data_IF_690045851117
#
_entry.id   IF_690045851117
#
_cell.length_a   1.000
_cell.length_b   1.000
_cell.length_c   1.000
_cell.angle_alpha   90.00
_cell.angle_beta   90.00
_cell.angle_gamma   90.00
#
_symmetry.space_group_name_H-M   'P 1'
#
loop_
_entity.id
_entity.type
_entity.pdbx_description
1 polymer ?
#
# COMPACT_ATOMS: atom_id res chain seq x y z
N UNK A 1 -20.59 7.68 16.64
CA UNK A 1 -20.11 6.82 16.94
C UNK A 1 -18.91 6.52 15.35
N UNK A 2 -17.68 6.66 15.63
CA UNK A 2 -16.72 7.43 14.51
C UNK A 2 -16.92 5.82 13.71
N UNK A 3 -17.39 5.67 12.40
CA UNK A 3 -16.70 4.51 11.69
C UNK A 3 -15.67 4.51 11.17
N UNK A 4 -14.64 3.55 12.26
CA UNK A 4 -13.29 3.68 11.96
C UNK A 4 -13.29 2.67 10.68
N UNK A 5 -13.35 2.79 9.10
CA UNK A 5 -13.62 2.29 8.15
C UNK A 5 -12.91 0.96 8.17
N UNK A 6 -13.32 -0.01 8.48
CA UNK A 6 -12.43 -1.48 8.73
C UNK A 6 -11.52 -1.38 7.29
N UNK A 7 -10.08 -1.37 7.48
CA UNK A 7 -9.56 -1.84 6.30
C UNK A 7 -9.13 -3.10 6.17
N UNK A 8 -9.51 -3.99 4.79
CA UNK A 8 -10.09 -4.41 4.23
C UNK A 8 -8.90 -5.84 4.37
N UNK A 9 -8.66 -6.62 4.85
CA UNK A 9 -7.33 -7.91 5.37
C UNK A 9 -6.15 -7.71 4.30
N UNK A 10 -6.25 -7.71 2.81
CA UNK A 10 -5.69 -7.77 1.95
C UNK A 10 -4.59 -6.24 2.18
N UNK A 11 -5.37 -4.67 2.20
CA UNK A 11 -4.73 -3.70 2.86
C UNK A 11 -3.85 -3.82 4.01
N UNK A 12 -4.45 -4.70 5.12
CA UNK A 12 -3.48 -4.52 6.65
C UNK A 12 -2.52 -5.25 6.00
N UNK A 13 -2.71 -6.45 5.33
CA UNK A 13 -1.51 -7.23 5.19
C UNK A 13 -0.14 -6.14 4.78
N UNK A 14 -0.65 -5.87 3.83
CA UNK A 14 -0.10 -4.67 2.86
C UNK A 14 1.10 -3.58 3.75
N UNK A 15 -0.22 -3.60 4.52
CA UNK A 15 0.67 -2.30 5.67
C UNK A 15 1.58 -2.85 6.21
N UNK A 16 1.23 -3.72 7.43
CA UNK A 16 2.36 -4.65 8.20
C UNK A 16 3.61 -4.87 7.43
N UNK A 17 3.52 -5.70 6.12
CA UNK A 17 4.47 -5.92 5.74
C UNK A 17 5.69 -4.49 5.50
N UNK A 18 5.00 -3.70 5.25
CA UNK A 18 5.95 -2.18 4.84
C UNK A 18 6.46 -1.76 5.69
N UNK A 19 5.31 -1.96 7.15
CA UNK A 19 6.00 -1.63 8.59
C UNK A 19 7.09 -2.30 9.05
N UNK A 20 6.96 -3.54 8.40
CA UNK A 20 8.45 -4.36 9.14
C UNK A 20 9.69 -4.64 8.00
N UNK A 21 9.38 -4.45 6.83
CA UNK A 21 10.52 -4.68 5.66
C UNK A 21 10.69 -3.36 4.69
N UNK A 22 10.63 -2.08 5.68
CA UNK A 22 10.30 -0.98 4.92
C UNK A 22 11.96 -0.42 4.23
N UNK A 23 12.02 -0.05 3.22
CA UNK A 23 13.22 0.30 2.34
C UNK A 23 13.53 -0.98 1.95
N UNK A 24 12.89 -2.21 1.32
CA UNK A 24 12.66 -3.48 0.60
C UNK A 24 12.10 -2.83 -0.81
N UNK A 25 12.75 -3.57 -2.15
CA UNK A 25 11.98 -3.17 -3.19
C UNK A 25 10.78 -3.58 -3.03
N UNK A 26 10.16 -4.38 -2.00
CA UNK A 26 9.12 -5.39 -2.20
C UNK A 26 7.84 -4.07 -1.53
N UNK A 27 8.76 -3.29 -0.29
CA UNK A 27 7.84 -2.73 0.17
C UNK A 27 7.43 -1.52 -0.52
N UNK A 28 8.83 -0.89 -1.36
CA UNK A 28 8.93 0.57 -2.41
C UNK A 28 7.70 0.28 -3.75
N UNK A 29 7.46 -0.99 -4.19
CA UNK A 29 6.48 -1.86 -4.88
C UNK A 29 4.86 -1.49 -4.02
N UNK A 30 4.80 -1.73 -2.81
CA UNK A 30 3.57 -1.61 -2.52
C UNK A 30 3.32 -0.39 -1.85
N UNK A 31 4.28 0.29 -1.40
CA UNK A 31 3.85 1.81 -1.59
C UNK A 31 3.12 2.42 -2.88
N UNK A 32 3.92 2.12 -4.29
CA UNK A 32 3.65 2.84 -5.23
C UNK A 32 2.13 2.19 -5.45
N UNK A 33 1.83 1.03 -5.33
CA UNK A 33 0.49 0.58 -5.31
C UNK A 33 -0.58 1.33 -4.26
N UNK A 34 -0.08 1.13 -3.35
CA UNK A 34 -1.33 2.04 -2.84
C UNK A 34 -1.13 3.52 -3.17
N UNK A 35 -0.08 4.92 -3.62
CA UNK A 35 -0.39 5.58 -3.55
C UNK A 35 -1.02 5.55 -5.16
N UNK A 36 -0.57 4.58 -6.08
CA UNK A 36 -1.92 4.62 -7.37
C UNK A 36 -2.88 4.66 -7.18
N UNK A 37 -3.71 3.71 -6.03
CA UNK A 37 -4.63 3.50 -5.73
C UNK A 37 -5.24 4.62 -4.81
N UNK A 38 -4.52 5.68 -4.78
CA UNK A 38 -5.35 6.73 -3.33
C UNK A 38 -5.31 8.36 -4.06
N UNK A 39 -4.24 8.00 -5.44
CA UNK A 39 -4.04 9.67 -5.90
C UNK A 39 -3.81 9.34 -7.45
N UNK A 40 -4.91 10.23 -8.35
CA UNK A 40 -5.00 9.59 -9.54
C UNK A 40 -3.47 10.16 -10.38
N UNK A 41 -2.56 11.00 -10.24
CA UNK A 41 -1.25 11.73 -10.73
C UNK A 41 -0.33 10.43 -10.38
N UNK A 42 -0.79 9.33 -9.79
CA UNK A 42 0.19 8.28 -9.13
C UNK A 42 -0.16 6.91 -9.94
N UNK A 43 0.64 6.26 -10.81
CA UNK A 43 0.30 5.73 -11.65
C UNK A 43 1.36 3.61 -11.20
N UNK A 44 0.44 2.58 -11.34
CA UNK A 44 1.23 1.87 -10.81
C UNK A 44 1.52 0.88 -12.27
N UNK A 45 2.82 -0.12 -12.32
CA UNK A 45 3.26 -0.74 -12.89
C UNK A 45 2.89 -1.72 -12.61
N UNK A 46 2.05 -3.03 -13.53
CA UNK A 46 1.42 -4.13 -13.16
C UNK A 46 2.52 -5.22 -12.86
N UNK A 47 3.38 -4.64 -14.09
CA UNK A 47 4.82 -5.68 -14.13
C UNK A 47 5.37 -5.70 -12.71
N UNK A 48 5.81 -4.19 -12.20
CA UNK A 48 6.26 -4.58 -10.76
C UNK A 48 5.62 -5.47 -9.71
N UNK A 49 4.77 -5.45 -9.30
CA UNK A 49 3.61 -6.19 -8.81
C UNK A 49 3.79 -7.68 -8.82
N UNK A 50 3.90 -8.46 -10.40
CA UNK A 50 4.21 -9.48 -10.95
C UNK A 50 5.93 -10.35 -10.02
N UNK A 51 6.12 -9.59 -9.75
CA UNK A 51 8.22 -9.42 -8.88
C UNK A 51 7.77 -9.84 -7.28
N UNK A 52 6.88 -9.53 -6.72
CA UNK A 52 5.98 -9.81 -5.55
C UNK A 52 5.90 -11.01 -5.14
N UNK A 53 6.19 -11.69 -3.72
CA UNK A 53 5.55 -12.85 -3.59
C UNK A 53 4.50 -13.63 -3.74
N UNK A 54 3.94 -14.88 -3.67
CA UNK A 54 2.59 -14.63 -4.07
C UNK A 54 1.63 -14.55 -3.30
N UNK A 55 1.92 -14.46 -1.99
CA UNK A 55 1.00 -14.00 -0.97
C UNK A 55 0.81 -12.65 -0.95
N UNK A 56 2.12 -11.38 -1.17
CA UNK A 56 1.93 -10.30 -1.60
C UNK A 56 1.12 -9.63 -2.87
N UNK A 57 1.31 -10.16 -3.87
CA UNK A 57 0.29 -10.45 -5.36
C UNK A 57 -0.90 -10.99 -4.80
N UNK A 58 -1.53 -11.59 -3.93
CA UNK A 58 -2.62 -11.98 -3.65
C UNK A 58 -3.40 -10.64 -2.74
N UNK A 59 -2.41 -10.01 -2.13
CA UNK A 59 -3.11 -8.97 -0.96
C UNK A 59 -2.93 -7.95 -1.82
N UNK A 60 -2.35 -7.80 -2.74
CA UNK A 60 -2.07 -6.70 -3.88
C UNK A 60 -3.73 -6.57 -4.89
N UNK A 61 -4.14 -8.10 -5.40
CA UNK A 61 -5.03 -8.19 -6.08
C UNK A 61 -6.35 -8.17 -4.83
N UNK A 62 -6.37 -8.64 -4.42
CA UNK A 62 -7.49 -8.44 -3.02
C UNK A 62 -7.71 -6.61 -3.20
N UNK A 63 -6.39 -6.04 -2.78
CA UNK A 63 -6.39 -4.19 -2.28
C UNK A 63 -7.03 -3.36 -3.23
N UNK A 64 -6.30 -3.71 -4.72
CA UNK A 64 -6.92 -3.45 -6.12
C UNK A 64 -8.54 -3.78 -6.51
N UNK A 65 -8.89 -4.90 -5.91
CA UNK A 65 -9.98 -5.17 -6.68
C UNK A 65 -11.03 -4.03 -5.46
N UNK A 66 -10.64 -4.44 -4.28
CA UNK A 66 -11.93 -3.40 -3.05
C UNK A 66 -12.16 -2.19 -3.71
N UNK A 67 -10.97 -1.57 -3.58
CA UNK A 67 -10.17 0.01 -4.55
C UNK A 67 -11.20 0.11 -5.86
N UNK A 68 -11.08 -0.76 -6.80
CA UNK A 68 -11.86 -0.36 -8.00
C UNK A 68 -13.53 -0.94 -7.65
N UNK A 69 -13.88 -1.56 -7.14
CA UNK A 69 -15.01 -1.61 -6.84
C UNK A 69 -16.11 -1.67 -5.60
N UNK A 70 -15.71 -0.99 -4.39
CA UNK A 70 -15.97 -0.86 -3.40
C UNK A 70 -15.96 0.57 -3.04
N UNK A 71 -14.60 1.28 -3.73
CA UNK A 71 -13.94 2.55 -3.59
C UNK A 71 -13.14 2.90 -2.30
N UNK A 72 -12.79 3.88 -2.06
CA UNK A 72 -11.87 4.53 -0.90
C UNK A 72 -12.76 5.51 -0.44
N UNK A 73 -13.50 5.51 0.80
CA UNK A 73 -13.83 6.97 1.44
C UNK A 73 -13.20 7.94 1.50
N UNK A 74 -13.42 9.40 1.75
CA UNK A 74 -12.23 10.81 1.41
C UNK A 74 -11.37 10.13 2.51
N UNK A 75 -11.69 10.00 3.74
CA UNK A 75 -10.85 9.80 4.81
C UNK A 75 -9.70 8.50 4.51
N UNK A 76 -10.13 7.53 4.29
CA UNK A 76 -9.12 6.36 3.83
C UNK A 76 -7.98 6.93 2.63
N UNK A 77 -8.53 7.31 1.51
CA UNK A 77 -7.66 7.77 1.08
C UNK A 77 -6.96 8.73 1.21
N UNK A 78 -7.21 9.60 2.20
CA UNK A 78 -6.09 10.93 2.52
C UNK A 78 -5.28 10.35 3.26
N UNK A 79 -5.54 9.17 4.35
CA UNK A 79 -4.49 8.78 5.41
C UNK A 79 -3.90 7.82 4.67
N UNK A 80 -4.23 7.13 4.04
CA UNK A 80 -3.22 6.02 3.33
C UNK A 80 -2.37 6.86 2.22
N UNK A 81 -2.82 7.70 1.69
CA UNK A 81 -1.68 8.80 0.49
C UNK A 81 -0.76 9.69 1.50
N UNK A 82 -1.36 9.83 2.52
CA UNK A 82 -0.08 10.66 3.87
C UNK A 82 0.46 9.36 4.13
N UNK A 83 0.06 8.83 4.55
CA UNK A 83 0.92 7.61 5.57
C UNK A 83 1.92 6.82 4.53
N UNK A 84 1.19 6.41 2.97
CA UNK A 84 3.03 5.83 1.91
C UNK A 84 3.37 6.79 1.68
N UNK A 85 3.25 8.26 1.35
CA UNK A 85 4.36 9.14 0.95
C UNK A 85 5.57 9.55 2.01
N UNK A 86 4.49 9.36 3.58
CA UNK A 86 5.87 9.51 4.56
C UNK A 86 6.62 8.24 4.64
N UNK A 87 6.41 7.36 4.50
CA UNK A 87 6.86 5.99 4.13
C UNK A 87 7.81 6.35 3.08
N UNK A 88 7.56 6.40 2.02
CA UNK A 88 8.48 6.70 0.96
C UNK A 88 9.50 7.81 1.09
N UNK A 89 9.14 8.75 1.65
CA UNK A 89 9.99 9.62 2.08
C UNK A 89 11.23 9.43 3.10
N UNK A 90 10.84 8.36 4.01
CA UNK A 90 11.69 7.88 5.24
C UNK A 90 12.78 7.46 4.57
N UNK A 91 13.10 6.87 3.59
CA UNK A 91 13.95 6.08 2.68
C UNK A 91 14.29 4.77 3.51
N UNK A 92 15.12 3.85 2.72
CA UNK A 92 15.74 2.66 3.40
C UNK A 92 16.11 3.05 4.88
N UNK A 93 15.86 2.52 5.83
CA UNK A 93 16.33 1.93 6.79
C UNK A 93 17.81 1.53 6.86
N UNK A 94 18.81 2.39 7.07
CA UNK A 94 19.81 1.68 7.17
C UNK A 94 19.83 1.25 8.48
N UNK A 95 20.39 -0.29 8.21
CA UNK A 95 20.74 -1.27 9.46
C UNK A 95 21.66 -0.53 10.35
N UNK A 96 20.94 -0.33 11.43
CA UNK A 96 21.90 0.70 12.84
C UNK A 96 23.14 -0.84 13.04
N UNK A 97 24.53 -0.55 12.60
CA UNK A 97 24.84 -1.15 13.17
C UNK A 97 25.43 -1.77 14.46
#
# INVERSE_FOLDING_TARGET
MDHQPEMHDGALMLIRHVEEHGGTDDALVILEIILACTHPDFVMSPASAAFLPADLRKAVADFVRTVLLEGLSEAQRGSLFSWAQRKMMAGPRTPRA
#
